data_IF_031581910670
#
_entry.id   IF_031581910670
#
_cell.length_a   1.000
_cell.length_b   1.000
_cell.length_c   1.000
_cell.angle_alpha   90.00
_cell.angle_beta   90.00
_cell.angle_gamma   90.00
#
_symmetry.space_group_name_H-M   'P 1'
#
loop_
_entity.id
_entity.type
_entity.pdbx_description
1 polymer ?
#
# COMPACT_ATOMS: atom_id res chain seq x y z
N UNK A 1 18.98 0.53 -1.51
CA UNK A 1 18.18 0.88 -2.37
C UNK A 1 17.63 2.18 -2.26
N UNK A 2 16.74 2.23 -1.40
CA UNK A 2 16.11 3.76 -1.17
C UNK A 2 16.80 4.99 -1.19
N UNK A 3 18.13 5.05 -0.11
CA UNK A 3 18.56 6.17 -0.35
C UNK A 3 19.37 6.92 -1.64
N UNK A 4 20.18 5.77 -1.89
CA UNK A 4 20.44 5.62 -3.23
C UNK A 4 19.99 6.63 -4.43
N UNK A 5 18.49 5.90 -4.33
CA UNK A 5 17.47 6.75 -5.39
C UNK A 5 16.83 7.85 -4.91
N UNK A 6 17.08 8.14 -3.89
CA UNK A 6 16.20 9.02 -2.77
C UNK A 6 17.57 10.69 -2.80
N UNK A 7 18.49 10.45 -3.85
CA UNK A 7 19.69 11.54 -3.76
C UNK A 7 19.18 12.07 -5.45
N UNK A 8 18.92 11.27 -6.33
CA UNK A 8 18.39 11.76 -7.25
C UNK A 8 17.29 12.85 -8.11
N UNK A 9 16.99 13.76 -8.26
CA UNK A 9 16.08 14.64 -8.91
C UNK A 9 15.41 14.21 -8.90
N UNK A 10 14.69 13.13 -9.54
CA UNK A 10 13.33 12.98 -10.24
C UNK A 10 12.68 11.43 -9.22
N UNK A 11 13.45 11.79 -7.43
CA UNK A 11 12.93 10.49 -6.60
C UNK A 11 11.60 11.68 -6.40
N UNK A 12 10.33 10.73 -5.74
CA UNK A 12 9.04 11.30 -5.67
C UNK A 12 9.01 11.86 -4.03
N UNK A 13 9.03 12.50 -3.55
CA UNK A 13 8.78 12.92 -2.13
C UNK A 13 7.40 13.55 -1.62
N UNK A 14 6.83 12.93 -0.87
CA UNK A 14 5.81 12.98 0.15
C UNK A 14 5.75 13.29 1.76
N UNK A 15 5.16 14.95 2.04
CA UNK A 15 5.66 15.43 3.10
C UNK A 15 7.45 15.59 3.50
N UNK A 16 7.93 15.29 2.50
CA UNK A 16 9.58 15.44 2.77
C UNK A 16 10.45 14.46 2.66
N UNK A 17 9.35 13.40 2.82
CA UNK A 17 10.06 11.71 2.96
C UNK A 17 10.31 11.01 1.65
N UNK A 18 11.04 10.14 1.39
CA UNK A 18 11.39 9.49 0.04
C UNK A 18 10.33 8.54 0.18
N UNK A 19 9.92 8.87 -1.10
CA UNK A 19 8.33 7.50 -1.47
C UNK A 19 9.11 6.68 -1.96
N UNK A 20 8.33 5.23 -1.42
CA UNK A 20 8.80 4.05 -1.30
C UNK A 20 7.26 3.11 -1.02
N UNK A 21 7.42 2.05 -1.97
CA UNK A 21 6.01 1.13 -1.77
C UNK A 21 6.47 -0.58 -2.51
N UNK A 22 6.04 -1.23 -2.34
CA UNK A 22 6.11 -2.76 -1.81
C UNK A 22 4.91 -3.46 -2.38
N UNK A 23 4.55 -4.44 -3.68
CA UNK A 23 3.60 -4.91 -4.17
C UNK A 23 3.50 -6.54 -2.77
N UNK A 24 4.33 -7.16 -2.37
CA UNK A 24 4.43 -8.08 -1.18
C UNK A 24 5.19 -7.36 0.00
N UNK A 25 4.64 -8.09 1.24
CA UNK A 25 5.76 -7.97 1.84
C UNK A 25 4.50 -7.65 3.01
N UNK A 26 3.40 -8.18 3.43
CA UNK A 26 2.82 -8.26 4.77
C UNK A 26 3.67 -8.36 6.00
N UNK A 27 4.55 -9.88 6.35
CA UNK A 27 5.03 -9.67 7.28
C UNK A 27 6.74 -9.18 7.38
N UNK A 28 6.80 -7.63 6.21
CA UNK A 28 8.02 -6.83 6.26
C UNK A 28 8.38 -6.48 7.86
N UNK A 29 9.51 -6.22 8.01
CA UNK A 29 9.98 -5.98 9.50
C UNK A 29 10.17 -4.47 9.11
N UNK A 30 8.96 -3.54 9.25
CA UNK A 30 9.04 -1.97 8.76
C UNK A 30 10.25 -0.67 9.77
N UNK A 31 10.81 -1.13 11.19
CA UNK A 31 11.84 -0.65 11.90
C UNK A 31 12.94 -1.49 11.86
N UNK A 32 13.37 -2.31 10.39
CA UNK A 32 14.63 -2.84 10.29
C UNK A 32 14.57 -2.06 8.58
N UNK A 33 13.32 -1.75 8.00
CA UNK A 33 13.19 -1.11 6.60
C UNK A 33 13.46 0.38 7.08
N UNK A 34 13.38 1.41 7.62
CA UNK A 34 13.68 2.42 8.23
C UNK A 34 14.95 2.62 8.68
N UNK A 35 15.35 1.87 9.23
CA UNK A 35 16.87 1.79 10.20
C UNK A 35 17.76 1.46 8.89
N UNK A 36 17.16 0.80 8.10
CA UNK A 36 17.90 0.17 6.88
C UNK A 36 17.93 1.39 5.60
N UNK A 37 17.00 2.27 5.79
CA UNK A 37 16.49 3.16 4.39
C UNK A 37 17.69 4.22 4.60
N UNK A 38 18.54 4.54 6.28
CA UNK A 38 19.15 5.58 6.54
C UNK A 38 18.34 6.61 7.03
N UNK A 39 17.45 7.20 5.41
CA UNK A 39 16.37 8.83 5.48
C UNK A 39 15.03 8.23 5.96
N UNK A 40 14.65 9.57 5.83
CA UNK A 40 13.04 9.76 5.87
C UNK A 40 12.50 9.30 4.85
N UNK A 41 11.54 8.38 5.53
CA UNK A 41 10.74 7.39 4.21
C UNK A 41 9.05 7.48 4.43
N UNK A 42 8.63 7.66 3.13
CA UNK A 42 7.08 7.54 3.06
C UNK A 42 6.74 6.28 2.82
N UNK A 43 6.30 5.47 3.71
CA UNK A 43 6.11 3.79 3.00
C UNK A 43 4.68 3.80 2.89
N UNK A 44 4.14 3.35 2.00
CA UNK A 44 2.96 2.81 1.38
C UNK A 44 3.22 1.49 1.05
N UNK A 45 2.65 0.32 1.32
CA UNK A 45 2.82 -1.29 0.93
C UNK A 45 1.12 -1.26 0.13
N UNK A 46 1.51 -2.56 -0.80
CA UNK A 46 0.10 -3.58 -0.92
C UNK A 46 0.03 -4.39 0.31
N UNK A 47 0.33 -3.68 1.58
CA UNK A 47 -0.22 -4.54 2.67
C UNK A 47 -1.76 -5.26 2.79
N UNK A 48 -2.19 -6.34 3.02
CA UNK A 48 -3.24 -7.12 2.83
C UNK A 48 -3.89 -6.71 3.98
N UNK A 49 -5.03 -5.89 3.96
CA UNK A 49 -5.90 -5.82 5.32
C UNK A 49 -6.62 -7.03 6.11
N UNK A 50 -6.53 -8.14 5.77
CA UNK A 50 -7.20 -9.46 5.51
C UNK A 50 -6.39 -10.06 6.23
N UNK A 51 -5.28 -10.20 6.08
CA UNK A 51 -3.64 -11.53 6.26
C UNK A 51 -3.21 -10.57 8.09
N UNK A 52 -4.29 -9.79 8.45
CA UNK A 52 -3.89 -9.20 10.18
C UNK A 52 -2.46 -8.90 9.65
N UNK A 53 -2.28 -7.47 9.02
CA UNK A 53 -1.21 -6.89 9.23
C UNK A 53 -1.23 -5.68 9.63
N UNK A 54 0.13 -4.96 10.21
CA UNK A 54 -0.52 -3.53 10.99
C UNK A 54 -0.30 -2.27 10.33
N UNK A 55 -1.06 -2.07 9.82
CA UNK A 55 -1.09 -0.71 9.13
C UNK A 55 -1.01 0.19 10.13
N UNK A 56 -0.14 0.43 11.50
CA UNK A 56 -0.09 1.28 12.68
C UNK A 56 1.10 1.43 11.82
N UNK A 57 2.40 1.01 11.29
CA UNK A 57 3.71 1.50 11.12
C UNK A 57 3.85 1.85 9.99
N UNK A 58 2.60 1.86 9.03
CA UNK A 58 2.97 2.47 7.56
C UNK A 58 2.36 3.66 7.66
N UNK A 59 2.85 4.23 6.87
CA UNK A 59 2.73 6.05 6.55
C UNK A 59 1.29 6.06 5.40
N UNK A 60 1.17 5.27 4.57
CA UNK A 60 -0.20 4.53 3.77
C UNK A 60 -0.15 3.20 3.24
N UNK A 61 -0.85 3.40 1.99
CA UNK A 61 -1.04 2.06 1.59
C UNK A 61 -1.75 2.08 0.17
N UNK A 62 -1.65 1.10 -0.45
CA UNK A 62 -2.17 0.55 -2.01
C UNK A 62 -3.03 -0.41 -2.13
N UNK A 63 -4.35 -0.67 -2.72
CA UNK A 63 -4.69 -1.47 -3.21
C UNK A 63 -4.49 -2.01 -4.14
N UNK A 64 -3.71 -3.15 -4.68
CA UNK A 64 -3.21 -3.66 -5.78
C UNK A 64 -4.50 -3.93 -6.79
N UNK A 65 -5.49 -4.49 -6.68
CA UNK A 65 -6.49 -4.74 -7.50
C UNK A 65 -7.09 -4.04 -8.45
N UNK A 66 -6.68 -4.18 -9.32
CA UNK A 66 -7.22 -3.38 -10.75
C UNK A 66 -8.74 -3.83 -11.49
N UNK A 67 -8.96 -5.41 -11.10
CA UNK A 67 -10.31 -5.63 -11.63
C UNK A 67 -10.74 -6.69 -10.12
N UNK A 68 -12.57 -7.12 -10.57
CA UNK A 68 -13.15 -7.96 -9.71
C UNK A 68 -12.19 -9.59 -10.09
N UNK A 69 -12.00 -10.24 -9.09
CA UNK A 69 -11.54 -11.39 -9.37
C UNK A 69 -11.75 -12.69 -8.02
N UNK A 70 -11.57 -13.74 -8.15
CA UNK A 70 -12.06 -14.74 -7.32
C UNK A 70 -11.01 -15.09 -6.38
N UNK A 71 -10.51 -13.70 -5.75
CA UNK A 71 -9.66 -13.72 -4.69
C UNK A 71 -8.10 -14.50 -4.97
N UNK A 72 -7.99 -14.84 -6.13
CA UNK A 72 -6.31 -15.43 -5.98
C UNK A 72 -5.70 -15.01 -8.04
N UNK A 73 -6.45 -13.78 -7.74
CA UNK A 73 -5.48 -12.87 -9.01
C UNK A 73 -6.50 -13.91 -10.39
N UNK A 74 -7.79 -14.13 -10.21
CA UNK A 74 -8.17 -14.87 -11.68
C UNK A 74 -9.35 -14.31 -11.66
N UNK A 75 -9.88 -14.99 -12.66
CA UNK A 75 -11.72 -14.40 -13.32
C UNK A 75 -12.36 -15.01 -12.24
N UNK A 76 -13.37 -14.22 -12.28
CA UNK A 76 -14.53 -14.17 -11.12
C UNK A 76 -15.23 -15.55 -11.27
N UNK A 77 -15.48 -16.20 -10.31
CA UNK A 77 -15.92 -17.96 -10.68
C UNK A 77 -17.13 -17.65 -9.80
N UNK A 78 -18.73 -18.62 -10.46
CA UNK A 78 -19.51 -18.86 -9.16
C UNK A 78 -19.17 -18.94 -8.03
N UNK A 79 -19.61 -18.57 -7.06
CA UNK A 79 -19.41 -18.44 -5.86
C UNK A 79 -17.68 -17.89 -4.95
N UNK A 80 -17.43 -16.84 -6.33
CA UNK A 80 -15.70 -16.40 -5.36
C UNK A 80 -15.79 -15.10 -6.64
N UNK A 81 -16.27 -13.92 -6.11
CA UNK A 81 -16.32 -12.80 -6.66
C UNK A 81 -15.68 -11.62 -5.76
N UNK A 82 -14.60 -11.04 -6.02
CA UNK A 82 -13.81 -10.11 -4.95
C UNK A 82 -14.07 -8.72 -5.67
N UNK A 83 -14.67 -7.67 -5.63
CA UNK A 83 -14.74 -6.45 -6.04
C UNK A 83 -13.69 -5.77 -5.76
N UNK A 84 -13.14 -4.44 -7.04
CA UNK A 84 -11.94 -3.69 -6.79
C UNK A 84 -13.03 -2.71 -5.15
N UNK A 85 -14.20 -2.52 -5.81
CA UNK A 85 -15.08 -1.61 -4.23
C UNK A 85 -14.58 -2.24 -3.27
N UNK A 86 -14.59 -3.37 -3.04
CA UNK A 86 -14.71 -4.28 -1.39
C UNK A 86 -13.16 -4.47 -1.26
N UNK A 87 -12.10 -4.37 -1.81
CA UNK A 87 -10.89 -4.04 -1.81
C UNK A 87 -10.59 -2.88 -1.13
N UNK A 88 -11.09 -1.45 -1.99
CA UNK A 88 -11.02 -0.25 -1.45
C UNK A 88 -11.09 -0.15 0.20
N UNK A 89 -12.47 -0.55 0.58
CA UNK A 89 -13.23 -0.74 1.34
C UNK A 89 -12.05 -0.96 2.65
N UNK A 90 -12.39 -2.22 2.40
CA UNK A 90 -11.11 -3.06 3.01
C UNK A 90 -9.74 -2.21 3.83
N UNK A 91 -9.19 -1.51 2.58
CA UNK A 91 -7.45 -0.59 2.59
C UNK A 91 -8.31 0.70 2.98
N UNK A 92 -9.35 1.74 2.66
CA UNK A 92 -9.78 2.80 3.63
C UNK A 92 -9.95 2.26 5.30
N UNK A 93 -11.01 1.34 5.77
CA UNK A 93 -10.81 0.74 7.31
C UNK A 93 -9.52 0.36 7.63
N UNK A 94 -8.74 -0.23 6.87
CA UNK A 94 -7.45 -0.44 7.71
C UNK A 94 -6.79 0.97 7.98
N UNK A 95 -6.67 1.72 7.02
CA UNK A 95 -6.12 3.15 7.09
C UNK A 95 -6.34 4.35 8.51
N UNK A 96 -7.26 3.72 8.45
CA UNK A 96 -8.13 5.36 9.58
C UNK A 96 -7.57 6.10 9.17
N UNK A 97 -7.87 7.07 7.93
CA UNK A 97 -8.01 8.20 7.91
C UNK A 97 -6.58 8.69 7.49
N UNK A 98 -5.47 7.61 7.45
CA UNK A 98 -3.98 7.69 6.61
C UNK A 98 -4.24 7.49 5.18
N UNK A 99 -3.17 8.27 4.32
CA UNK A 99 -3.18 8.61 3.02
C UNK A 99 -3.71 6.60 2.49
N UNK A 100 -4.27 7.26 1.12
CA UNK A 100 -4.49 6.01 0.48
C UNK A 100 -4.15 6.54 -0.94
N UNK A 101 -3.36 5.77 -1.88
CA UNK A 101 -2.61 5.70 -2.87
C UNK A 101 -3.59 5.43 -4.04
N UNK A 102 -3.56 6.34 -4.76
CA UNK A 102 -4.86 6.06 -6.44
C UNK A 102 -6.03 6.02 -5.67
N UNK A 103 -6.80 5.88 -4.56
CA UNK A 103 -7.77 6.74 -4.23
C UNK A 103 -8.98 6.83 -5.36
N UNK A 104 -10.04 6.51 -5.50
CA UNK A 104 -11.03 7.14 -6.66
C UNK A 104 -11.73 7.87 -5.21
N UNK A 105 -12.00 9.40 -6.01
CA UNK A 105 -12.48 10.63 -5.48
C UNK A 105 -13.91 10.16 -5.79
N UNK A 106 -15.04 9.52 -5.08
CA UNK A 106 -16.19 9.76 -5.33
C UNK A 106 -16.43 11.57 -5.17
N UNK A 107 -16.26 12.24 -6.16
CA UNK A 107 -17.37 13.43 -6.40
C UNK A 107 -18.78 13.57 -5.76
N UNK A 108 -18.28 13.97 -4.31
CA UNK A 108 -19.41 14.23 -3.71
C UNK A 108 -20.30 15.48 -3.83
#
# INVERSE_FOLDING_TARGET
MIAKYAALPAQLFVDGKAFASSFAGDQLDIAALRAGAGIPIFFAPNFHPEMGTNFGTIDGALNWMAWPNNGNNKAPTPGANVTVEAGDAAYIKALAGKPYIARKYLLS
#
